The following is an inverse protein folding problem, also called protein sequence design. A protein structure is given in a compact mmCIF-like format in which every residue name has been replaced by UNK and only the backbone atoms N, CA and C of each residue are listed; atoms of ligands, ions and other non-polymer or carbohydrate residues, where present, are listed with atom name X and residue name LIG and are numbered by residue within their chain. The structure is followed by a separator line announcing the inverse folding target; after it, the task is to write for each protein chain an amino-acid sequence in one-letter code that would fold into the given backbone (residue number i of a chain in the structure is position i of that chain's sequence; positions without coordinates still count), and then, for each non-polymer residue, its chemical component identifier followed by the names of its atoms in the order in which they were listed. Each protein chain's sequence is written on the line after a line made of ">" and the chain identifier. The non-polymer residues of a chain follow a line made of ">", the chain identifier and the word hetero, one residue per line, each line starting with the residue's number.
data_IF_307740365933
#
_entry.id   IF_307740365933
#
_cell.length_a   1.000
_cell.length_b   1.000
_cell.length_c   1.000
_cell.angle_alpha   90.00
_cell.angle_beta   90.00
_cell.angle_gamma   90.00
#
_symmetry.space_group_name_H-M   'P 1'
#
loop_
_entity.id
_entity.type
_entity.pdbx_description
1 polymer ?
#
# COMPACT_ATOMS: atom_id res chain seq x y z
N UNK A 1 14.18 10.72 -0.24
CA UNK A 1 13.62 10.59 0.23
C UNK A 1 12.13 10.82 -0.05
N UNK A 2 11.23 9.79 0.28
CA UNK A 2 9.52 9.61 0.19
C UNK A 2 8.95 10.83 0.56
N UNK A 3 9.51 10.85 2.26
CA UNK A 3 8.48 11.85 3.20
C UNK A 3 9.25 13.25 2.15
N UNK A 4 9.57 13.93 1.92
CA UNK A 4 10.13 15.22 1.61
C UNK A 4 10.91 16.01 2.72
N UNK A 5 10.36 16.83 3.19
CA UNK A 5 10.09 17.79 4.21
C UNK A 5 9.60 17.24 5.37
N UNK A 6 8.81 16.75 5.39
CA UNK A 6 7.48 16.15 6.39
C UNK A 6 8.50 15.55 7.71
N UNK A 7 7.70 16.13 8.82
CA UNK A 7 8.84 14.91 9.78
C UNK A 7 8.11 14.23 9.76
N UNK A 8 8.57 12.99 9.87
CA UNK A 8 8.34 11.44 10.49
C UNK A 8 8.24 11.68 11.92
N UNK A 9 6.83 10.99 12.89
CA UNK A 9 6.47 10.77 13.96
C UNK A 9 7.67 10.38 15.21
N UNK A 10 7.71 8.78 14.14
CA UNK A 10 8.19 7.79 14.45
C UNK A 10 7.83 6.37 13.03
N UNK A 11 8.20 5.48 13.87
CA UNK A 11 8.28 4.06 13.36
C UNK A 11 6.84 3.15 13.95
N UNK A 12 6.63 2.31 13.10
CA UNK A 12 6.04 1.35 13.70
C UNK A 12 5.80 0.12 12.93
N UNK A 13 5.43 -0.97 13.61
CA UNK A 13 5.62 -2.73 13.21
C UNK A 13 4.24 -2.77 12.34
N UNK A 14 3.96 -3.89 11.30
CA UNK A 14 2.36 -4.44 11.11
C UNK A 14 1.26 -4.36 12.71
N UNK A 15 0.29 -4.20 12.83
CA UNK A 15 -0.36 -4.03 13.93
C UNK A 15 -0.22 -3.49 14.78
N UNK A 16 0.55 -2.31 14.92
CA UNK A 16 0.72 -1.50 16.04
C UNK A 16 -0.24 -0.09 15.14
N UNK A 17 -0.78 0.31 16.38
CA UNK A 17 -1.60 1.19 16.22
C UNK A 17 -1.22 2.69 16.29
N UNK A 18 -0.76 4.08 15.36
CA UNK A 18 -0.05 4.78 15.66
C UNK A 18 -0.39 5.67 16.86
N UNK A 19 0.50 6.00 17.71
CA UNK A 19 -0.58 6.79 19.38
C UNK A 19 -1.13 8.07 18.87
N UNK A 20 -0.70 8.83 17.67
CA UNK A 20 -0.60 10.27 17.66
C UNK A 20 -1.31 10.21 16.19
N UNK A 21 -1.21 11.47 15.64
CA UNK A 21 -1.60 12.03 14.62
C UNK A 21 -0.34 12.61 13.97
N UNK A 22 -0.30 12.13 13.07
CA UNK A 22 1.14 12.27 12.50
C UNK A 22 1.90 11.43 11.04
N UNK A 23 3.43 11.85 10.46
CA UNK A 23 3.21 10.78 9.70
C UNK A 23 4.25 9.54 10.08
N UNK A 24 4.27 8.23 9.76
CA UNK A 24 4.43 6.95 10.33
C UNK A 24 5.76 6.37 9.37
N UNK A 25 6.64 6.11 9.72
CA UNK A 25 7.12 4.62 8.57
C UNK A 25 6.93 3.43 9.31
N UNK A 26 5.98 2.42 8.20
CA UNK A 26 5.77 1.23 8.44
C UNK A 26 7.19 0.50 8.23
N UNK A 27 7.88 -0.50 9.66
CA UNK A 27 8.67 -1.42 9.19
C UNK A 27 8.28 -2.63 9.13
N UNK A 28 8.19 -2.92 7.73
CA UNK A 28 7.57 -4.62 7.31
C UNK A 28 8.87 -5.23 7.34
N UNK A 29 9.94 -4.93 7.75
CA UNK A 29 11.20 -6.11 8.47
C UNK A 29 10.44 -7.11 9.76
N UNK A 30 10.72 -8.14 9.84
CA UNK A 30 10.97 -8.66 11.22
C UNK A 30 11.90 -8.38 11.92
N UNK A 31 12.15 -8.49 12.98
CA UNK A 31 13.00 -8.40 14.36
C UNK A 31 13.74 -9.80 14.20
N UNK A 32 15.20 -9.89 13.97
CA UNK A 32 15.28 -11.11 14.55
C UNK A 32 15.87 -11.88 12.88
N UNK A 33 16.44 -12.90 12.96
CA UNK A 33 17.05 -13.91 11.80
C UNK A 33 16.03 -14.19 10.78
N UNK A 34 15.87 -13.90 9.87
CA UNK A 34 15.32 -14.70 8.93
C UNK A 34 15.60 -16.16 8.57
N UNK A 35 14.87 -17.14 9.09
CA UNK A 35 15.20 -18.85 9.09
C UNK A 35 14.48 -19.41 7.93
N UNK A 36 13.60 -18.73 7.55
CA UNK A 36 11.97 -19.17 6.51
C UNK A 36 12.22 -18.56 5.01
N UNK A 37 12.91 -17.89 4.66
CA UNK A 37 12.49 -17.43 3.42
C UNK A 37 11.52 -16.08 3.60
N UNK A 38 11.00 -15.51 4.75
CA UNK A 38 10.17 -14.61 5.19
C UNK A 38 11.44 -13.46 5.26
N UNK A 39 10.76 -12.18 5.64
CA UNK A 39 9.68 -11.81 5.52
C UNK A 39 8.81 -11.77 3.83
N UNK A 40 7.67 -11.65 3.97
CA UNK A 40 7.06 -11.58 2.58
C UNK A 40 6.73 -10.11 2.31
N UNK A 41 7.87 -9.76 1.46
CA UNK A 41 7.81 -8.23 0.81
C UNK A 41 7.36 -8.29 -0.62
N UNK A 42 5.72 -8.13 -0.49
CA UNK A 42 5.44 -7.99 -1.38
C UNK A 42 3.86 -7.18 -1.21
N UNK A 43 3.11 -6.50 -2.40
CA UNK A 43 2.10 -5.52 -2.70
C UNK A 43 1.17 -5.78 -1.83
N UNK A 44 0.38 -7.01 -1.73
CA UNK A 44 -0.60 -7.56 -0.98
C UNK A 44 -0.17 -7.51 0.77
N UNK A 45 1.40 -7.96 0.81
CA UNK A 45 1.53 -7.93 2.21
C UNK A 45 1.23 -7.01 3.15
N UNK A 46 1.92 -6.19 2.18
CA UNK A 46 2.28 -4.45 2.77
C UNK A 46 1.47 -3.80 2.79
N UNK A 47 0.05 -3.94 2.26
CA UNK A 47 -1.66 -3.72 2.01
C UNK A 47 -2.03 -3.87 3.45
N UNK A 48 -2.18 -5.68 3.41
CA UNK A 48 -2.51 -6.17 4.59
C UNK A 48 -2.34 -5.64 6.14
N UNK A 49 -0.48 -5.25 6.03
CA UNK A 49 0.05 -4.71 7.49
C UNK A 49 -0.08 -3.58 7.41
N UNK A 50 -0.71 -2.74 6.72
CA UNK A 50 -0.78 -1.07 6.97
C UNK A 50 -2.71 -0.95 7.09
N UNK A 51 -3.03 -1.92 7.08
CA UNK A 51 -4.31 -2.39 7.69
C UNK A 51 -4.39 -2.70 8.90
N UNK A 52 -3.89 -3.32 9.19
CA UNK A 52 -3.26 -3.96 10.72
C UNK A 52 -3.30 -3.05 11.31
N UNK A 53 -2.14 -1.76 10.69
CA UNK A 53 -1.93 -0.33 11.42
C UNK A 53 -3.27 0.00 11.74
N UNK A 54 -4.31 0.25 11.35
CA UNK A 54 -5.22 1.09 11.49
C UNK A 54 -5.85 1.63 10.03
N UNK A 55 -4.77 1.28 9.04
CA UNK A 55 -5.10 2.27 7.70
C UNK A 55 -6.76 2.15 6.97
N UNK A 56 -7.55 3.12 6.41
CA UNK A 56 -8.80 2.78 6.43
C UNK A 56 -8.81 2.61 4.77
N UNK A 57 -7.83 3.43 4.26
CA UNK A 57 -7.78 4.06 2.52
C UNK A 57 -6.03 3.72 2.39
N UNK A 58 -5.98 2.83 1.00
CA UNK A 58 -4.43 2.81 0.74
C UNK A 58 -4.33 3.80 -0.44
N UNK A 59 -3.06 4.59 -0.43
CA UNK A 59 -2.80 4.98 -1.59
C UNK A 59 -1.57 3.91 -2.25
N UNK A 60 -1.63 3.65 -3.32
CA UNK A 60 -0.89 2.69 -3.71
C UNK A 60 0.20 3.44 -4.75
N UNK A 61 0.87 4.26 -4.65
CA UNK A 61 2.14 5.02 -6.03
C UNK A 61 2.91 3.40 -6.94
N UNK A 62 2.70 3.46 -8.12
CA UNK A 62 3.62 2.66 -8.93
C UNK A 62 3.83 2.99 -9.73
N UNK A 63 5.46 2.73 -10.20
CA UNK A 63 5.91 3.06 -12.01
C UNK A 63 5.18 1.98 -12.66
N UNK A 64 5.37 0.30 -12.59
CA UNK A 64 5.48 -0.72 -13.18
C UNK A 64 3.72 -1.06 -13.46
N UNK A 65 3.13 -0.62 -12.62
CA UNK A 65 1.41 -0.86 -12.85
C UNK A 65 1.21 -2.28 -11.82
N UNK A 66 0.26 -2.53 -11.16
CA UNK A 66 0.04 -3.55 -9.77
C UNK A 66 -1.55 -3.32 -10.24
N UNK A 67 -1.76 -4.74 -10.27
CA UNK A 67 -4.04 -5.21 -10.28
C UNK A 67 -4.01 -5.29 -8.53
N UNK A 68 -3.16 -4.99 -8.02
CA UNK A 68 -3.19 -5.15 -6.26
C UNK A 68 -4.60 -4.54 -5.88
N UNK A 69 -5.14 -5.26 -5.13
CA UNK A 69 -6.77 -4.45 -4.39
C UNK A 69 -6.67 -4.87 -3.38
N UNK A 70 -8.16 -5.12 -2.40
CA UNK A 70 -8.39 -5.24 -1.10
C UNK A 70 -9.91 -5.36 -0.63
N UNK A 71 -9.74 -6.62 -0.06
CA UNK A 71 -11.36 -7.13 -0.05
C UNK A 71 -12.16 -6.11 1.51
N UNK A 72 -10.87 -5.49 2.17
CA UNK A 72 -11.75 -4.53 3.45
C UNK A 72 -11.25 -3.05 3.04
N UNK A 73 -10.21 -2.73 2.28
CA UNK A 73 -10.01 -1.55 2.25
C UNK A 73 -9.79 -1.02 0.74
N UNK A 74 -10.54 0.45 0.80
CA UNK A 74 -10.05 0.80 -0.73
C UNK A 74 -8.79 0.87 -0.94
N UNK A 75 -8.61 0.40 -2.36
CA UNK A 75 -6.68 0.71 -2.84
C UNK A 75 -7.18 1.80 -4.07
N UNK A 76 -6.29 3.26 -3.74
CA UNK A 76 -6.35 4.21 -4.78
C UNK A 76 -5.28 3.71 -5.43
N UNK A 77 -4.80 3.77 -7.00
CA UNK A 77 -3.47 3.36 -7.40
C UNK A 77 -3.26 4.43 -8.48
N UNK A 78 -1.65 4.96 -7.97
CA UNK A 78 -0.93 6.53 -7.97
C UNK A 78 -0.10 5.88 -9.15
N UNK A 79 -0.07 6.06 -10.57
CA UNK A 79 0.33 5.74 -12.16
C UNK A 79 1.93 6.81 -11.99
N UNK A 80 2.94 6.67 -11.30
CA UNK A 80 4.19 7.68 -12.26
C UNK A 80 4.37 7.50 -13.39
N UNK A 81 4.60 6.58 -13.71
CA UNK A 81 4.74 6.55 -15.71
C UNK A 81 3.44 6.28 -16.48
N UNK A 82 3.87 7.56 -17.65
CA UNK A 82 2.71 7.74 -18.65
C UNK A 82 2.41 6.16 -19.69
N UNK A 83 3.34 5.74 -19.69
CA UNK A 83 3.61 4.58 -20.62
C UNK A 83 2.41 3.14 -19.88
N UNK A 84 3.03 3.04 -18.83
CA UNK A 84 2.19 2.30 -17.50
C UNK A 84 0.78 2.08 -17.42
N UNK A 85 0.63 4.07 -17.58
CA UNK A 85 -0.63 4.28 -17.23
C UNK A 85 -1.61 3.96 -18.58
N UNK A 86 -1.15 4.71 -19.69
CA UNK A 86 -1.78 4.02 -21.24
C UNK A 86 -2.02 2.44 -21.34
N UNK A 87 -1.12 2.18 -20.91
CA UNK A 87 -1.49 0.46 -21.16
C UNK A 87 -2.23 -0.05 -19.57
N UNK A 88 -2.96 0.19 -18.93
CA UNK A 88 -3.38 -0.45 -17.65
C UNK A 88 -4.43 1.10 -17.30
N UNK A 89 -5.00 1.70 -18.20
CA UNK A 89 -5.35 2.68 -17.77
C UNK A 89 -7.13 2.23 -17.17
N UNK A 90 -7.21 1.39 -17.31
CA UNK A 90 -8.50 0.46 -16.61
C UNK A 90 -8.31 0.11 -15.06
N UNK A 91 -6.96 -0.64 -14.77
CA UNK A 91 -6.28 -0.58 -13.03
C UNK A 91 -5.53 0.48 -12.05
N UNK A 92 -5.31 1.94 -13.00
CA UNK A 92 -4.68 2.90 -12.27
C UNK A 92 -5.53 3.92 -12.53
N UNK A 93 -5.93 4.09 -11.20
CA UNK A 93 -7.04 5.83 -10.77
C UNK A 93 -6.25 7.02 -11.44
N UNK A 94 -5.10 7.00 -11.13
CA UNK A 94 -4.67 8.75 -11.05
C UNK A 94 -3.25 8.24 -12.29
N UNK A 95 -2.88 9.40 -13.40
CA UNK A 95 -2.17 9.13 -14.45
C UNK A 95 -0.94 10.32 -13.31
N UNK A 96 -0.77 10.14 -12.52
CA UNK A 96 0.63 11.08 -12.10
C UNK A 96 2.08 11.03 -13.26
N UNK A 97 2.16 10.34 -14.01
CA UNK A 97 3.22 10.38 -15.12
C UNK A 97 2.69 11.36 -16.21
N UNK A 98 1.99 12.40 -16.23
CA UNK A 98 1.55 13.35 -17.04
C UNK A 98 2.68 14.38 -16.32
N UNK A 99 2.92 14.44 -14.94
CA UNK A 99 3.74 15.39 -14.79
C UNK A 99 5.36 15.40 -15.09
N UNK A 100 6.05 14.00 -15.70
CA UNK A 100 7.11 14.11 -16.09
C UNK A 100 7.11 14.66 -17.86
N UNK A 101 5.87 13.96 -18.54
CA UNK A 101 5.40 14.65 -19.96
C UNK A 101 5.03 16.13 -19.76
N UNK A 102 5.13 16.98 -18.81
CA UNK A 102 4.82 18.31 -18.99
C UNK A 102 3.42 18.89 -19.27
N UNK A 103 2.35 17.67 -19.19
CA UNK A 103 1.00 17.90 -18.98
C UNK A 103 0.09 18.23 -17.94
N UNK A 104 1.11 19.11 -16.66
CA UNK A 104 0.28 18.47 -15.67
C UNK A 104 1.58 19.12 -14.79
N UNK A 105 1.52 20.10 -13.51
CA UNK A 105 2.09 20.45 -12.22
C UNK A 105 1.86 19.27 -11.37
N UNK A 106 2.73 19.29 -10.12
CA UNK A 106 2.86 18.87 -8.92
C UNK A 106 1.28 19.15 -8.09
N UNK A 107 1.25 20.47 -8.24
CA UNK A 107 -0.20 20.77 -7.33
C UNK A 107 -1.40 19.96 -7.88
N UNK A 108 -1.79 20.23 -9.16
CA UNK A 108 -2.84 19.69 -9.99
C UNK A 108 -2.79 18.83 -9.65
N UNK A 109 -2.08 17.50 -9.80
CA UNK A 109 -1.86 15.92 -9.72
C UNK A 109 -2.45 15.30 -8.05
N UNK A 110 -1.72 16.48 -7.13
CA UNK A 110 -1.77 16.51 -6.02
C UNK A 110 -3.45 17.02 -5.80
N UNK A 111 -4.06 17.56 -6.13
CA UNK A 111 -5.60 18.06 -5.99
C UNK A 111 -6.54 16.89 -6.63
N UNK A 112 -5.91 16.49 -7.60
CA UNK A 112 -6.55 15.13 -8.16
C UNK A 112 -6.53 14.27 -6.93
N UNK A 113 -5.22 13.93 -6.42
CA UNK A 113 -5.21 12.55 -5.88
C UNK A 113 -6.14 12.79 -3.85
N UNK A 114 -5.93 14.44 -3.57
CA UNK A 114 -6.94 14.39 -2.41
C UNK A 114 -8.27 14.25 -2.64
N UNK A 115 -8.69 14.95 -4.11
CA UNK A 115 -10.46 14.98 -4.08
C UNK A 115 -10.79 13.85 -4.24
N UNK A 116 -10.02 12.76 -5.02
CA UNK A 116 -10.46 11.09 -5.20
C UNK A 116 -10.46 10.90 -4.15
N UNK A 117 -9.20 10.79 -3.18
CA UNK A 117 -9.50 10.05 -1.97
C UNK A 117 -10.47 10.72 -0.75
N UNK A 118 -11.12 12.12 -0.80
CA UNK A 118 -12.35 12.18 -0.39
C UNK A 118 -13.62 11.75 -0.59
N UNK A 119 -13.34 11.37 -2.22
CA UNK A 119 -14.80 10.62 -3.04
C UNK A 119 -14.87 9.53 -2.85
N UNK A 120 -13.60 8.77 -2.76
CA UNK A 120 -13.44 7.23 -2.33
C UNK A 120 -14.12 6.95 -0.61
N UNK A 121 -13.16 7.81 0.38
CA UNK A 121 -13.90 8.00 1.84
C UNK A 121 -15.59 8.36 2.04
N UNK A 122 -16.08 8.60 0.90
CA UNK A 122 -17.21 8.88 0.90
C UNK A 122 -17.88 8.05 0.38
N UNK A 123 -17.90 7.05 -0.29
CA UNK A 123 -18.00 5.91 -0.77
C UNK A 123 -18.23 5.87 -2.50
N UNK A 124 -17.32 6.42 -3.03
CA UNK A 124 -17.34 6.36 -4.62
C UNK A 124 -16.33 5.24 -4.23
N UNK A 125 -16.14 4.07 -5.37
CA UNK A 125 -15.81 2.83 -5.68
C UNK A 125 -13.91 3.42 -6.33
N UNK A 126 -12.94 3.00 -5.66
CA UNK A 126 -11.40 2.62 -6.40
C UNK A 126 -11.89 1.84 -7.92
N UNK A 127 -10.93 1.86 -8.49
CA UNK A 127 -10.60 0.96 -9.97
C UNK A 127 -10.69 -0.58 -9.68
N UNK A 128 -9.71 -0.87 -8.56
CA UNK A 128 -9.35 -1.74 -8.03
C UNK A 128 -10.95 -2.20 -7.23
N UNK A 129 -11.90 -1.60 -6.69
CA UNK A 129 -13.06 -2.33 -6.32
C UNK A 129 -14.17 -1.99 -7.05
N UNK A 130 -14.03 -1.34 -8.22
CA UNK A 130 -15.07 -1.94 -9.18
C UNK A 130 -14.26 -3.15 -10.15
N UNK A 131 -13.13 -3.41 -10.34
CA UNK A 131 -12.62 -4.75 -10.77
C UNK A 131 -12.96 -5.76 -10.33
N UNK A 132 -12.96 -5.59 -8.82
CA UNK A 132 -13.17 -6.68 -8.11
C UNK A 132 -11.91 -7.57 -7.48
N UNK A 133 -10.79 -6.46 -7.62
CA UNK A 133 -9.70 -6.96 -7.38
C UNK A 133 -9.62 -7.30 -5.85
N UNK A 134 -9.57 -8.38 -4.92
CA UNK A 134 -9.80 -8.72 -3.63
C UNK A 134 -8.65 -9.94 -3.32
N UNK A 135 -7.18 -9.17 -3.61
CA UNK A 135 -6.13 -10.26 -2.96
C UNK A 135 -5.76 -9.93 -1.88
N UNK A 136 -5.14 -11.16 -1.44
CA UNK A 136 -4.82 -11.19 -0.40
C UNK A 136 -3.50 -11.71 0.02
N UNK A 137 -2.91 -12.33 1.32
CA UNK A 137 -1.89 -12.97 1.40
C UNK A 137 -1.38 -12.90 3.19
N UNK A 138 -1.24 -14.39 3.50
CA UNK A 138 -1.23 -14.12 5.09
C UNK A 138 0.25 -14.34 5.03
N UNK A 139 1.12 -13.00 5.78
CA UNK A 139 2.24 -13.30 6.05
C UNK A 139 2.41 -13.25 7.44
N UNK A 140 3.67 -14.21 7.77
CA UNK A 140 4.05 -14.40 9.20
C UNK A 140 4.99 -13.40 8.92
N UNK A 141 4.64 -12.54 10.43
CA UNK A 141 6.02 -11.34 10.80
C UNK A 141 6.76 -12.24 11.69
N UNK A 142 6.37 -13.32 12.24
CA UNK A 142 7.13 -13.65 13.92
C UNK A 142 8.36 -14.83 12.98
N UNK A 143 9.13 -15.00 13.63
CA UNK A 143 10.14 -16.19 13.54
C UNK A 143 10.30 -17.39 14.16
N UNK A 144 10.10 -17.16 15.06
CA UNK A 144 9.21 -18.60 16.29
C UNK A 144 7.54 -18.64 15.41
N UNK A 145 7.88 -20.10 15.22
CA UNK A 145 7.13 -20.90 14.81
C UNK A 145 5.75 -21.29 15.49
N UNK A 146 5.07 -19.64 15.91
CA UNK A 146 4.00 -20.12 16.89
C UNK A 146 2.48 -20.41 16.00
N UNK A 147 3.07 -21.18 15.33
CA UNK A 147 2.12 -21.72 14.32
C UNK A 147 0.63 -23.25 15.03
N UNK A 148 -0.05 -23.43 14.31
CA UNK A 148 -1.03 -24.70 14.91
C UNK A 148 -0.07 -25.43 14.91
N UNK A 149 -0.06 -26.67 15.72
CA UNK A 149 0.69 -27.57 15.75
C UNK A 149 0.40 -28.79 15.26
N UNK A 150 0.00 -28.40 13.60
CA UNK A 150 0.02 -28.97 12.78
C UNK A 150 1.13 -28.62 11.84
N UNK A 151 1.87 -27.77 12.01
CA UNK A 151 2.80 -26.96 10.98
C UNK A 151 4.15 -28.18 11.65
N UNK A 152 5.02 -28.78 10.69
CA UNK A 152 6.49 -29.26 11.04
C UNK A 152 7.34 -28.93 11.65
N UNK A 153 7.27 -29.30 12.55
CA UNK A 153 8.82 -28.21 13.84
C UNK A 153 9.84 -28.48 13.09
N UNK A 154 10.56 -27.46 12.37
CA UNK A 154 11.40 -28.09 11.67
C UNK A 154 12.40 -27.40 12.42
N UNK A 155 13.32 -28.62 13.22
CA UNK A 155 14.31 -28.44 13.99
C UNK A 155 16.11 -28.12 12.48
#
# INVERSE_FOLDING_TARGET
>A
AKSGASQIVGLIKPGDKPPTGGLYLLDVIPDGEVRHGFPNINDNAEIAELMACGAHLNLFSTGRGSVVGSAISPVIKVCGNPETFRNLSDDMDVDAGRILEGRADLDEVGREVRDLVLAVANGQKSKSEMLGHREFILGYKSFEPIGPACLPNVA
#
